data_IF_143360344555
#
_entry.id   IF_143360344555
#
_cell.length_a   1.000
_cell.length_b   1.000
_cell.length_c   1.000
_cell.angle_alpha   90.00
_cell.angle_beta   90.00
_cell.angle_gamma   90.00
#
_symmetry.space_group_name_H-M   'P 1'
#
loop_
_entity.id
_entity.type
_entity.pdbx_description
1 polymer ?
#
# COMPACT_ATOMS: atom_id res chain seq x y z
N UNK A 1 21.08 6.63 -6.39
CA UNK A 1 20.13 6.09 -7.02
C UNK A 1 19.44 7.71 -7.77
N UNK A 2 20.26 8.18 -8.67
CA UNK A 2 19.71 9.08 -9.36
C UNK A 2 17.75 9.14 -9.61
N UNK A 3 16.97 9.92 -9.20
CA UNK A 3 15.67 9.90 -9.50
C UNK A 3 15.10 9.44 -11.37
N UNK A 4 14.97 8.31 -11.14
CA UNK A 4 14.92 8.11 -12.33
C UNK A 4 13.50 8.48 -12.87
N UNK A 5 13.04 9.06 -11.91
CA UNK A 5 11.13 9.03 -12.42
C UNK A 5 10.78 10.76 -12.94
N UNK A 6 11.82 11.58 -12.17
CA UNK A 6 11.62 13.72 -12.31
C UNK A 6 12.06 13.53 -13.73
N UNK A 7 13.52 12.82 -14.36
CA UNK A 7 14.11 13.59 -15.89
C UNK A 7 13.47 12.69 -16.90
N UNK A 8 12.67 11.52 -16.61
CA UNK A 8 12.12 10.71 -17.87
C UNK A 8 10.54 11.01 -18.15
N UNK A 9 10.21 12.22 -16.83
CA UNK A 9 8.73 12.44 -17.20
C UNK A 9 9.02 14.29 -17.45
N UNK A 10 10.07 14.74 -17.66
CA UNK A 10 9.78 16.46 -17.95
C UNK A 10 9.64 16.60 -19.41
N UNK A 11 10.39 15.37 -20.33
CA UNK A 11 10.94 15.24 -21.60
C UNK A 11 10.14 14.43 -22.58
N UNK A 12 8.34 14.28 -22.53
CA UNK A 12 8.12 13.07 -23.40
C UNK A 12 8.13 13.71 -24.66
N UNK A 13 9.02 13.20 -25.77
CA UNK A 13 8.99 13.76 -27.08
C UNK A 13 8.44 12.70 -28.03
N UNK A 14 6.87 13.12 -28.38
CA UNK A 14 6.50 12.99 -29.72
C UNK A 14 7.53 12.59 -30.70
N UNK A 15 7.03 11.48 -31.10
CA UNK A 15 7.78 10.91 -32.54
C UNK A 15 8.02 12.07 -33.46
N UNK A 16 7.41 13.28 -33.24
CA UNK A 16 7.68 14.38 -34.53
C UNK A 16 8.30 15.21 -33.90
N UNK A 17 9.46 15.04 -32.46
CA UNK A 17 10.21 15.74 -32.36
C UNK A 17 9.55 16.99 -31.44
N UNK A 18 8.47 17.13 -30.95
CA UNK A 18 7.69 17.52 -30.88
C UNK A 18 7.62 17.44 -28.89
N UNK A 19 7.98 18.70 -27.94
CA UNK A 19 7.42 18.26 -26.54
C UNK A 19 6.00 18.13 -26.48
N UNK A 20 5.44 17.22 -25.92
CA UNK A 20 4.08 16.79 -25.59
C UNK A 20 3.30 17.30 -24.24
N UNK A 21 3.21 18.33 -23.86
CA UNK A 21 3.46 18.93 -22.55
C UNK A 21 1.64 18.65 -21.97
N UNK A 22 1.47 17.62 -21.74
CA UNK A 22 0.18 17.08 -21.07
C UNK A 22 0.02 17.89 -19.57
N UNK A 23 -1.15 17.97 -19.15
CA UNK A 23 -1.19 18.63 -17.77
C UNK A 23 -0.87 18.00 -16.80
N UNK A 24 -0.90 16.58 -17.09
CA UNK A 24 -0.70 15.71 -15.77
C UNK A 24 0.86 15.91 -15.76
N UNK A 25 2.08 16.32 -16.14
CA UNK A 25 3.13 16.55 -15.80
C UNK A 25 3.62 18.05 -15.29
N UNK A 26 2.65 18.79 -15.40
CA UNK A 26 2.99 20.18 -15.31
C UNK A 26 2.50 20.59 -13.63
N UNK A 27 1.69 20.21 -12.49
CA UNK A 27 0.95 20.37 -11.37
C UNK A 27 1.75 19.70 -10.30
N UNK A 28 2.63 20.71 -9.92
CA UNK A 28 3.72 20.64 -8.54
C UNK A 28 4.41 19.35 -8.65
N UNK A 29 5.39 19.34 -7.47
CA UNK A 29 6.35 18.37 -7.02
C UNK A 29 5.79 17.07 -7.47
N UNK A 30 6.14 15.66 -7.33
CA UNK A 30 5.27 14.46 -7.02
C UNK A 30 4.21 13.99 -8.23
N UNK A 31 4.77 14.76 -9.06
CA UNK A 31 4.12 14.28 -10.48
C UNK A 31 4.84 12.88 -11.18
N UNK A 32 3.71 11.97 -11.25
CA UNK A 32 4.18 10.92 -11.64
C UNK A 32 2.81 10.46 -12.51
N UNK A 33 3.43 9.24 -13.41
CA UNK A 33 2.50 8.58 -14.32
C UNK A 33 2.62 7.12 -14.33
N UNK A 34 1.81 6.63 -13.50
CA UNK A 34 1.91 4.99 -13.00
C UNK A 34 2.22 4.34 -14.53
N UNK A 35 2.03 4.81 -15.58
CA UNK A 35 1.82 3.68 -17.04
C UNK A 35 1.93 4.43 -17.99
N UNK A 36 3.46 4.65 -18.58
CA UNK A 36 3.54 6.12 -19.93
C UNK A 36 2.86 4.51 -21.20
N UNK A 37 2.75 4.07 -21.07
CA UNK A 37 2.42 2.82 -22.57
C UNK A 37 1.18 2.97 -22.78
N UNK A 38 0.11 3.88 -21.27
CA UNK A 38 -1.48 3.63 -21.77
C UNK A 38 -1.54 5.02 -22.97
N UNK A 39 -0.42 5.95 -23.33
CA UNK A 39 -0.69 6.80 -24.00
C UNK A 39 -0.22 6.52 -25.47
N UNK A 40 -1.17 6.54 -26.57
CA UNK A 40 -1.14 6.30 -27.72
C UNK A 40 0.03 6.98 -28.53
N UNK A 41 0.94 6.08 -29.16
CA UNK A 41 1.96 6.98 -29.85
C UNK A 41 2.02 7.83 -31.29
N UNK A 42 0.78 7.76 -31.73
CA UNK A 42 0.94 8.55 -32.36
C UNK A 42 -0.49 9.91 -32.22
N UNK A 43 0.32 11.06 -32.99
CA UNK A 43 -0.25 12.68 -32.91
C UNK A 43 -0.36 12.81 -31.63
N UNK A 44 0.40 13.28 -31.44
CA UNK A 44 0.32 14.22 -29.31
C UNK A 44 0.12 15.33 -29.53
N UNK A 45 -0.32 16.12 -30.50
CA UNK A 45 -1.65 17.34 -31.11
C UNK A 45 -2.77 17.09 -30.41
N UNK A 46 -3.42 16.21 -30.51
CA UNK A 46 -4.78 16.03 -30.06
C UNK A 46 -5.19 14.95 -29.22
N UNK A 47 -3.97 14.68 -27.97
CA UNK A 47 -4.29 14.24 -26.62
C UNK A 47 -4.63 15.17 -25.73
N UNK A 48 -5.95 15.29 -25.33
CA UNK A 48 -6.00 15.78 -23.23
C UNK A 48 -5.76 14.90 -22.86
N UNK A 49 -5.35 15.97 -21.71
CA UNK A 49 -5.15 14.70 -20.18
C UNK A 49 -6.43 14.17 -19.71
N UNK A 50 -6.80 13.15 -19.63
CA UNK A 50 -7.45 12.32 -19.27
C UNK A 50 -7.62 11.77 -17.77
N UNK A 51 -6.59 11.68 -17.06
CA UNK A 51 -6.18 11.68 -15.81
C UNK A 51 -4.86 12.21 -15.22
N UNK A 52 -4.66 12.25 -13.88
CA UNK A 52 -4.14 13.18 -13.08
C UNK A 52 -3.19 12.35 -12.03
N UNK A 53 -2.12 12.16 -12.25
CA UNK A 53 -1.52 11.45 -10.85
C UNK A 53 -0.98 12.99 -10.32
N UNK A 54 -1.20 12.94 -8.91
CA UNK A 54 -0.73 13.51 -7.75
C UNK A 54 0.04 12.77 -6.23
N UNK A 55 0.94 13.32 -6.08
CA UNK A 55 1.86 13.20 -4.62
C UNK A 55 0.66 13.37 -3.43
N UNK A 56 0.78 12.34 -2.75
CA UNK A 56 0.01 12.68 -1.37
C UNK A 56 0.67 12.48 -0.55
N UNK A 57 1.27 13.82 0.03
CA UNK A 57 1.60 14.50 1.03
C UNK A 57 1.39 14.27 2.92
N UNK A 58 0.50 13.29 2.56
CA UNK A 58 0.24 12.78 3.95
C UNK A 58 0.91 11.09 4.41
N UNK A 59 1.55 11.20 3.00
CA UNK A 59 2.00 9.42 2.97
C UNK A 59 3.82 9.79 2.84
N UNK A 60 4.56 8.88 3.55
CA UNK A 60 5.66 8.82 3.62
C UNK A 60 6.15 8.29 2.56
N UNK A 61 7.62 8.87 1.70
CA UNK A 61 8.29 8.94 0.73
C UNK A 61 8.85 7.37 1.60
N UNK A 62 9.53 6.28 0.64
CA UNK A 62 10.29 5.21 1.25
C UNK A 62 11.35 4.91 -0.12
N UNK A 63 12.53 4.13 0.10
CA UNK A 63 13.42 3.66 -0.26
C UNK A 63 12.99 2.12 -0.45
N UNK A 64 12.64 1.34 -1.51
CA UNK A 64 13.03 -0.18 -1.81
C UNK A 64 13.84 -0.42 -2.78
N UNK A 65 14.56 -1.11 -2.43
CA UNK A 65 16.28 -1.54 -3.18
C UNK A 65 16.65 -0.34 -3.19
N UNK A 66 16.77 0.35 -4.88
CA UNK A 66 17.35 1.66 -5.46
C UNK A 66 16.31 2.48 -5.87
N UNK A 67 15.01 1.84 -5.38
CA UNK A 67 14.09 3.16 -5.83
C UNK A 67 13.40 4.14 -5.10
N UNK A 68 13.08 5.14 -5.11
CA UNK A 68 12.83 6.14 -4.31
C UNK A 68 10.39 6.05 -4.66
N UNK A 69 10.30 5.55 -4.13
CA UNK A 69 8.82 5.51 -4.30
C UNK A 69 8.06 6.43 -2.86
N UNK A 70 7.71 7.15 -3.85
CA UNK A 70 6.44 8.00 -3.74
C UNK A 70 4.93 8.05 -3.87
N UNK A 71 4.36 7.51 -2.85
CA UNK A 71 2.78 7.59 -2.53
C UNK A 71 2.06 8.80 -2.93
N UNK A 72 0.90 8.05 -4.29
CA UNK A 72 0.06 9.34 -5.42
C UNK A 72 -0.95 8.83 -5.18
N UNK A 73 -2.10 9.46 -5.77
CA UNK A 73 -3.27 9.40 -6.15
C UNK A 73 -3.76 9.31 -7.68
N UNK A 74 -4.70 8.59 -8.02
CA UNK A 74 -4.93 9.19 -9.96
C UNK A 74 -6.32 9.28 -9.77
N UNK A 75 -6.86 10.34 -10.74
CA UNK A 75 -7.81 10.71 -10.87
C UNK A 75 -8.23 11.26 -11.79
N UNK A 76 -9.22 11.02 -12.40
CA UNK A 76 -9.79 11.27 -13.88
C UNK A 76 -10.14 12.53 -14.04
N UNK A 77 -9.75 13.43 -15.54
CA UNK A 77 -10.35 15.06 -15.58
C UNK A 77 -11.37 15.63 -14.81
N UNK A 78 -12.53 14.70 -15.14
CA UNK A 78 -13.51 14.98 -13.87
C UNK A 78 -13.68 14.87 -12.48
N UNK A 79 -12.44 14.43 -12.10
CA UNK A 79 -12.33 14.17 -10.58
C UNK A 79 -12.32 12.97 -10.18
N UNK A 80 -13.19 11.81 -10.87
CA UNK A 80 -13.56 10.22 -10.62
C UNK A 80 -11.94 9.27 -9.84
N UNK A 81 -12.32 9.18 -8.91
CA UNK A 81 -11.65 8.38 -8.75
C UNK A 81 -11.01 7.07 -9.48
N UNK A 82 -9.73 6.88 -9.63
CA UNK A 82 -9.27 5.59 -10.61
C UNK A 82 -8.39 4.85 -10.11
N UNK A 83 -7.98 4.94 -8.76
CA UNK A 83 -7.43 4.74 -7.83
C UNK A 83 -7.81 4.04 -6.52
N UNK A 84 -7.53 3.47 -5.38
CA UNK A 84 -8.50 2.80 -4.22
C UNK A 84 -7.99 4.01 -3.25
N UNK A 85 -6.96 4.74 -3.52
CA UNK A 85 -6.33 6.00 -2.65
C UNK A 85 -7.23 7.27 -2.57
N UNK A 86 -7.91 7.33 -3.52
CA UNK A 86 -8.70 8.25 -3.20
C UNK A 86 -9.75 8.38 -3.10
N UNK A 87 -10.78 7.48 -3.23
CA UNK A 87 -11.74 6.98 -2.15
C UNK A 87 -11.54 7.21 -0.85
N UNK A 88 -10.11 6.54 -0.43
CA UNK A 88 -10.08 6.53 0.94
C UNK A 88 -9.51 7.68 1.68
N UNK A 89 -8.78 8.40 1.10
CA UNK A 89 -8.94 10.02 1.49
C UNK A 89 -10.05 11.04 1.67
N UNK A 90 -10.78 10.92 0.23
CA UNK A 90 -12.31 11.66 0.39
C UNK A 90 -13.06 10.99 1.41
N UNK A 91 -13.17 9.17 1.64
CA UNK A 91 -13.64 9.13 2.93
C UNK A 91 -13.11 9.44 4.47
N UNK A 92 -12.10 9.71 4.52
CA UNK A 92 -11.33 10.36 5.81
C UNK A 92 -11.88 11.61 5.94
N UNK A 93 -11.59 12.53 4.56
CA UNK A 93 -11.99 14.38 5.12
C UNK A 93 -13.65 14.35 5.38
N UNK A 94 -14.75 12.96 4.38
CA UNK A 94 -15.75 13.49 4.35
C UNK A 94 -16.64 13.01 6.14
N UNK A 95 -15.76 11.70 7.14
CA UNK A 95 -15.98 11.25 8.10
C UNK A 95 -14.88 12.83 9.34
N UNK A 96 -14.20 13.27 8.64
CA UNK A 96 -13.43 14.50 9.45
C UNK A 96 -15.02 15.53 9.88
N UNK A 97 -15.28 16.03 8.58
CA UNK A 97 -16.66 16.85 8.76
C UNK A 97 -17.41 17.05 9.41
N UNK A 98 -17.67 15.60 9.15
CA UNK A 98 -18.88 15.08 10.15
C UNK A 98 -18.78 15.02 11.49
N UNK A 99 -18.00 14.20 12.48
CA UNK A 99 -17.05 14.06 13.36
C UNK A 99 -16.90 15.73 14.04
N UNK A 100 -16.47 16.56 13.41
CA UNK A 100 -16.17 17.92 13.85
C UNK A 100 -17.85 18.65 14.26
N UNK A 101 -18.82 18.06 13.60
CA UNK A 101 -20.26 18.55 13.62
C UNK A 101 -20.31 18.40 14.99
N UNK A 102 -20.23 16.94 15.37
CA UNK A 102 -21.02 16.24 16.47
C UNK A 102 -20.43 16.57 17.93
N UNK A 103 -18.80 17.13 17.39
CA UNK A 103 -18.00 17.22 18.63
C UNK A 103 -18.12 19.25 19.01
N UNK A 104 -18.36 19.75 18.10
CA UNK A 104 -19.13 21.25 18.78
C UNK A 104 -20.51 21.02 19.64
N UNK A 105 -21.45 20.07 18.99
CA UNK A 105 -22.59 19.93 19.93
C UNK A 105 -21.90 19.43 21.27
N UNK A 106 -20.92 18.95 21.64
CA UNK A 106 -20.43 18.31 22.86
C UNK A 106 -19.67 19.15 23.75
N UNK A 107 -19.76 20.87 22.90
CA UNK A 107 -18.96 21.89 22.88
C UNK A 107 -17.22 21.82 22.92
N UNK A 108 -17.01 20.86 22.27
CA UNK A 108 -15.29 20.82 21.78
C UNK A 108 -14.80 21.67 20.81
N UNK A 109 -14.95 22.63 20.85
CA UNK A 109 -14.99 24.19 19.93
C UNK A 109 -13.53 23.82 19.08
N UNK A 110 -12.09 23.47 20.44
CA UNK A 110 -10.82 23.83 20.08
C UNK A 110 -10.50 22.36 18.97
N UNK A 111 -11.26 21.43 18.95
CA UNK A 111 -10.66 20.36 18.16
C UNK A 111 -10.82 21.08 16.90
N UNK A 112 -10.08 20.77 16.02
CA UNK A 112 -9.67 21.16 14.62
C UNK A 112 -9.30 20.33 13.47
N UNK A 113 -9.82 18.80 13.86
CA UNK A 113 -9.20 17.30 13.07
C UNK A 113 -9.83 16.10 13.65
N UNK A 114 -10.52 15.37 13.02
CA UNK A 114 -10.50 14.10 13.70
C UNK A 114 -10.40 13.25 12.17
N UNK A 115 -8.86 12.32 13.15
CA UNK A 115 -8.41 11.17 11.92
C UNK A 115 -8.96 9.94 12.68
N UNK A 116 -9.35 9.22 11.26
CA UNK A 116 -9.61 7.82 11.53
C UNK A 116 -8.46 7.14 11.72
N UNK A 117 -8.21 5.97 12.71
CA UNK A 117 -6.94 4.99 12.36
C UNK A 117 -7.42 3.18 12.44
N UNK A 118 -6.56 2.98 11.67
CA UNK A 118 -6.59 1.41 11.79
C UNK A 118 -5.32 0.73 12.04
N UNK A 119 -5.82 -0.30 12.57
CA UNK A 119 -4.56 -1.37 12.81
C UNK A 119 -4.79 -2.60 12.01
N UNK A 120 -3.61 -2.60 10.78
CA UNK A 120 -3.92 -4.12 10.10
C UNK A 120 -2.79 -4.93 10.39
N UNK A 121 -3.50 -6.03 10.20
CA UNK A 121 -2.49 -7.26 10.89
C UNK A 121 -2.76 -8.27 9.97
N UNK A 122 -1.03 -8.86 9.81
CA UNK A 122 -1.08 -9.73 8.40
C UNK A 122 -0.51 -11.41 9.24
N UNK A 123 -1.90 -12.25 8.84
CA UNK A 123 -1.61 -13.70 9.23
C UNK A 123 -0.70 -14.58 7.93
N UNK A 124 0.19 -15.43 8.36
CA UNK A 124 0.79 -15.84 7.32
C UNK A 124 0.76 -17.34 7.79
N UNK A 125 1.41 -18.22 6.96
CA UNK A 125 1.99 -19.48 7.31
C UNK A 125 3.48 -19.39 6.50
N UNK A 126 4.27 -20.28 7.44
CA UNK A 126 5.82 -19.62 6.38
C UNK A 126 5.91 -21.52 5.61
N UNK A 127 6.21 -21.68 4.28
CA UNK A 127 6.43 -22.77 3.74
C UNK A 127 8.21 -22.89 3.24
N UNK A 128 8.43 -24.04 3.16
CA UNK A 128 9.70 -24.12 2.31
C UNK A 128 9.66 -23.89 1.17
N UNK A 129 10.51 -23.03 0.49
CA UNK A 129 10.56 -22.61 -1.08
C UNK A 129 10.97 -23.87 -1.56
N UNK A 130 11.52 -24.51 -1.12
CA UNK A 130 11.44 -25.90 -2.30
C UNK A 130 10.51 -26.77 -2.29
N UNK A 131 9.55 -26.79 -1.09
CA UNK A 131 8.47 -27.27 -1.10
C UNK A 131 7.68 -26.63 -1.78
N UNK A 132 7.46 -25.71 -1.94
CA UNK A 132 6.71 -24.41 -2.12
C UNK A 132 6.89 -24.62 -4.13
N UNK A 133 8.20 -24.33 -4.38
CA UNK A 133 8.22 -24.58 -5.91
C UNK A 133 7.70 -26.16 -6.77
N UNK A 134 7.88 -27.15 -6.00
CA UNK A 134 6.86 -28.10 -6.17
C UNK A 134 5.28 -28.41 -5.89
N UNK A 135 5.00 -27.24 -5.86
CA UNK A 135 3.26 -27.08 -5.53
C UNK A 135 2.71 -26.51 -5.94
N UNK A 136 2.23 -26.68 -7.73
CA UNK A 136 1.31 -26.09 -8.65
C UNK A 136 0.17 -25.16 -7.88
N UNK A 137 -0.45 -25.87 -7.28
CA UNK A 137 -1.80 -24.94 -6.53
C UNK A 137 -1.09 -23.93 -5.75
N UNK A 138 -0.09 -24.29 -4.68
CA UNK A 138 0.25 -22.81 -4.16
C UNK A 138 0.98 -21.90 -4.83
N UNK A 139 1.21 -22.32 -6.25
CA UNK A 139 2.17 -21.36 -7.59
C UNK A 139 1.11 -20.63 -7.94
N UNK A 140 -0.04 -21.44 -8.58
CA UNK A 140 -0.87 -20.83 -9.31
C UNK A 140 -2.02 -19.73 -8.75
N UNK A 141 -2.56 -20.57 -7.17
CA UNK A 141 -3.46 -20.52 -6.57
C UNK A 141 -3.39 -19.63 -5.36
N UNK A 142 -2.36 -19.47 -5.10
CA UNK A 142 -2.17 -18.78 -3.26
C UNK A 142 -2.39 -20.09 -2.44
N UNK A 143 -2.98 -20.93 -2.53
CA UNK A 143 -3.60 -21.70 -1.49
C UNK A 143 -3.53 -23.08 -2.03
N UNK A 144 -3.71 -23.76 -0.92
CA UNK A 144 -3.72 -25.57 -1.42
C UNK A 144 -4.93 -26.21 -1.93
N UNK A 145 -5.23 -26.61 -3.17
CA UNK A 145 -6.48 -26.74 -3.28
C UNK A 145 -6.68 -28.30 -3.00
N UNK A 146 -5.31 -29.23 -3.27
CA UNK A 146 -5.24 -30.59 -2.80
C UNK A 146 -4.87 -31.05 -1.55
N UNK A 147 -5.61 -32.13 -0.68
CA UNK A 147 -4.82 -32.49 0.35
C UNK A 147 -5.59 -32.59 1.49
N UNK A 148 -5.43 -33.41 2.36
CA UNK A 148 -5.85 -33.61 3.66
C UNK A 148 -5.91 -32.10 4.62
N UNK A 149 -7.10 -31.95 5.00
CA UNK A 149 -7.26 -30.85 5.93
C UNK A 149 -6.16 -30.93 7.00
N UNK A 150 -5.94 -30.05 7.42
CA UNK A 150 -5.13 -29.77 8.87
C UNK A 150 -6.06 -30.30 10.43
N UNK A 151 -4.82 -31.11 11.23
CA UNK A 151 -6.16 -32.23 11.48
C UNK A 151 -6.69 -31.13 13.38
N UNK A 152 -6.96 -29.58 13.02
CA UNK A 152 -7.42 -28.49 13.84
C UNK A 152 -7.00 -27.33 12.72
N UNK A 153 -8.33 -26.08 13.20
CA UNK A 153 -8.22 -25.34 12.97
C UNK A 153 -8.53 -24.38 13.98
N UNK A 154 -9.07 -23.57 13.83
CA UNK A 154 -8.95 -22.47 15.34
C UNK A 154 -9.53 -22.40 16.67
N UNK A 155 -9.71 -23.98 16.58
CA UNK A 155 -10.68 -24.31 17.94
C UNK A 155 -10.17 -24.25 19.18
N UNK A 156 -10.79 -23.90 20.28
CA UNK A 156 -9.93 -24.03 21.48
C UNK A 156 -8.44 -22.64 22.00
N UNK A 157 -8.23 -22.11 20.67
CA UNK A 157 -6.83 -20.92 21.08
C UNK A 157 -6.28 -21.56 21.25
N UNK A 158 -5.51 -23.00 21.43
CA UNK A 158 -4.32 -23.51 22.09
C UNK A 158 -3.43 -23.14 21.72
N UNK A 159 -3.16 -22.76 20.28
CA UNK A 159 -2.10 -22.68 19.53
C UNK A 159 -1.50 -21.37 19.94
N UNK A 160 -2.40 -20.64 19.79
CA UNK A 160 -1.94 -19.28 20.25
C UNK A 160 -0.77 -18.48 20.91
N UNK A 161 -0.85 -19.44 22.24
CA UNK A 161 0.17 -19.42 23.27
C UNK A 161 1.14 -20.65 22.93
N UNK A 162 1.26 -20.61 22.18
CA UNK A 162 2.80 -21.98 22.03
C UNK A 162 3.83 -21.28 21.85
N UNK A 163 5.13 -21.78 21.73
CA UNK A 163 5.90 -21.23 21.48
C UNK A 163 6.45 -21.40 19.96
N UNK A 164 7.22 -20.13 19.92
CA UNK A 164 7.62 -20.25 18.13
C UNK A 164 9.12 -20.64 18.52
N UNK A 165 9.04 -21.34 17.08
CA UNK A 165 10.24 -22.26 16.87
C UNK A 165 11.54 -21.00 16.71
N UNK A 166 12.73 -21.83 16.60
CA UNK A 166 13.77 -20.85 16.14
C UNK A 166 13.83 -20.37 14.57
N UNK A 167 13.40 -21.06 14.27
CA UNK A 167 14.01 -21.38 12.84
C UNK A 167 12.29 -19.92 12.42
N UNK A 168 11.29 -19.80 12.96
CA UNK A 168 10.17 -18.97 12.63
C UNK A 168 10.74 -17.58 13.47
N UNK A 169 11.26 -17.56 14.74
CA UNK A 169 11.58 -16.84 15.71
C UNK A 169 12.79 -15.59 14.53
N UNK A 170 13.92 -16.18 14.18
CA UNK A 170 14.94 -15.70 13.07
C UNK A 170 14.06 -15.03 11.99
N UNK A 171 13.37 -15.81 11.06
CA UNK A 171 12.57 -15.04 10.17
C UNK A 171 11.35 -14.25 10.92
N UNK A 172 11.11 -13.74 11.77
CA UNK A 172 9.96 -13.07 12.46
C UNK A 172 11.18 -11.72 12.48
N UNK A 173 12.30 -12.29 13.15
CA UNK A 173 13.24 -11.12 13.44
C UNK A 173 13.83 -10.31 11.89
N UNK A 174 14.21 -10.96 10.91
CA UNK A 174 14.69 -10.40 9.95
C UNK A 174 13.38 -9.67 8.87
N UNK A 175 12.39 -10.33 9.03
CA UNK A 175 11.06 -9.70 8.67
C UNK A 175 10.82 -8.17 9.40
N UNK A 176 10.87 -7.86 10.25
CA UNK A 176 10.95 -6.61 11.25
C UNK A 176 12.30 -6.12 10.42
N UNK A 177 13.16 -6.19 10.60
CA UNK A 177 14.23 -5.18 9.94
C UNK A 177 14.29 -4.79 8.47
N UNK A 178 13.72 -5.57 8.12
CA UNK A 178 13.32 -5.29 6.79
C UNK A 178 12.26 -4.13 6.58
N UNK A 179 10.93 -4.35 7.45
CA UNK A 179 10.02 -3.66 7.17
C UNK A 179 10.43 -2.26 7.82
N UNK A 180 11.54 -2.37 8.64
CA UNK A 180 11.69 -0.68 9.18
C UNK A 180 12.30 0.11 8.72
N UNK A 181 13.30 -0.70 7.59
CA UNK A 181 14.00 -0.18 5.98
C UNK A 181 13.13 0.31 5.35
N UNK A 182 11.72 0.07 5.15
CA UNK A 182 10.62 0.42 4.25
C UNK A 182 9.68 1.57 5.19
N UNK A 183 10.15 1.52 5.94
CA UNK A 183 9.28 3.02 7.50
C UNK A 183 8.16 2.19 7.49
N UNK A 184 7.68 0.70 7.56
CA UNK A 184 7.01 0.01 8.21
C UNK A 184 6.85 -0.21 9.78
N UNK A 185 6.21 0.30 10.62
CA UNK A 185 7.14 -0.25 11.77
C UNK A 185 5.92 -1.34 12.53
N UNK A 186 6.36 -2.23 11.97
CA UNK A 186 6.28 -3.45 12.76
C UNK A 186 6.82 -3.83 13.83
N UNK A 187 5.78 -4.31 15.10
CA UNK A 187 6.11 -4.62 15.95
C UNK A 187 5.11 -6.38 16.85
N UNK A 188 4.51 -6.81 16.13
CA UNK A 188 3.85 -7.94 16.66
C UNK A 188 4.40 -9.13 16.37
N UNK A 189 4.40 -9.99 17.26
CA UNK A 189 5.07 -11.36 16.78
C UNK A 189 4.38 -12.23 18.25
N UNK A 190 3.26 -13.07 17.15
CA UNK A 190 3.09 -14.37 17.94
C UNK A 190 2.84 -15.65 16.93
N UNK A 191 2.25 -16.40 17.62
CA UNK A 191 1.35 -17.46 17.06
C UNK A 191 0.07 -17.23 16.59
N UNK A 192 -0.73 -17.77 15.94
CA UNK A 192 -1.85 -17.61 15.73
C UNK A 192 -2.81 -18.51 15.95
N UNK A 193 -4.17 -18.70 16.05
CA UNK A 193 -4.94 -19.51 16.90
C UNK A 193 -4.64 -20.49 15.80
N UNK A 194 -4.84 -21.14 14.58
CA UNK A 194 -4.18 -22.28 13.55
C UNK A 194 -2.93 -22.73 14.13
N UNK A 195 -3.09 -23.57 13.99
CA UNK A 195 -1.70 -24.43 13.88
C UNK A 195 -0.88 -23.97 12.71
N UNK A 196 0.48 -23.49 13.30
CA UNK A 196 1.92 -22.76 12.34
C UNK A 196 1.26 -21.30 11.74
N UNK A 197 0.16 -21.56 12.03
CA UNK A 197 -0.12 -19.77 11.89
C UNK A 197 0.56 -18.10 12.50
N UNK A 198 1.08 -17.95 11.99
CA UNK A 198 1.67 -16.57 12.93
C UNK A 198 0.97 -15.01 12.44
N UNK A 199 1.40 -14.64 13.24
CA UNK A 199 1.08 -12.86 13.03
C UNK A 199 2.36 -11.81 12.93
N UNK A 200 1.73 -11.17 11.75
CA UNK A 200 2.69 -9.77 11.72
C UNK A 200 1.73 -8.74 11.99
N UNK A 201 2.41 -7.54 13.09
CA UNK A 201 1.39 -6.42 12.68
C UNK A 201 1.70 -4.98 12.79
N UNK A 202 1.85 -4.07 11.90
CA UNK A 202 2.53 -2.86 12.08
C UNK A 202 1.93 -1.67 13.50
N UNK A 203 2.61 -0.84 14.35
CA UNK A 203 1.91 -0.19 14.98
C UNK A 203 0.62 0.74 14.35
N UNK A 204 -0.55 0.56 14.79
CA UNK A 204 -1.92 1.10 14.39
C UNK A 204 -1.38 2.99 14.00
N UNK A 205 -1.81 3.24 13.20
CA UNK A 205 -1.76 4.87 12.66
C UNK A 205 -3.20 5.66 12.10
N UNK A 206 -2.99 6.43 11.32
CA UNK A 206 -4.27 7.00 10.58
C UNK A 206 -4.29 5.38 9.51
N UNK A 207 -5.72 5.85 8.99
CA UNK A 207 -5.63 5.12 8.20
C UNK A 207 -5.25 4.78 6.47
N UNK A 208 -5.28 6.40 6.19
CA UNK A 208 -4.16 6.57 5.07
C UNK A 208 -2.89 5.58 4.92
N UNK A 209 -2.08 5.91 6.24
CA UNK A 209 -0.55 5.55 6.43
C UNK A 209 -0.68 3.80 6.82
N UNK A 210 -1.62 3.39 7.19
CA UNK A 210 -1.40 1.83 7.18
C UNK A 210 -2.46 1.36 6.30
N UNK A 211 -2.84 1.70 5.03
CA UNK A 211 -3.23 1.15 4.37
C UNK A 211 -1.76 1.19 2.99
N UNK A 212 -0.76 2.29 3.09
CA UNK A 212 0.00 2.43 2.80
C UNK A 212 1.18 0.97 3.08
N UNK A 213 1.10 0.80 4.46
CA UNK A 213 1.74 -0.17 4.55
C UNK A 213 1.60 -1.56 4.37
#
# INVERSE_FOLDING_TARGET
MTDITAEKHDSFICPRGRHCHHGIFRQGAGKGEPDASSFPPADCGHFEARGYTAWDPSSYAFIKENTLCIPTVFYSYGGEALDRKTPLLRSMEAINKQALRILKLFGADDVTRVNTTVGPEQEYFLIDRELYDQREDLIMCCRTLFGAKPPKGQELEDHYFGAIRPRVAAYMKDLDEELWKLGVPAKTKHNEVAPSQHEMAPIYTDANSACDQ
#
